data_IF_052661754259
#
_entry.id   IF_052661754259
#
_cell.length_a   1.000
_cell.length_b   1.000
_cell.length_c   1.000
_cell.angle_alpha   90.00
_cell.angle_beta   90.00
_cell.angle_gamma   90.00
#
_symmetry.space_group_name_H-M   'P 1'
#
loop_
_entity.id
_entity.type
_entity.pdbx_description
1 polymer ?
#
# COMPACT_ATOMS: atom_id res chain seq x y z
N UNK A 1 7.26 -14.18 -17.61
CA UNK A 1 6.53 -13.84 -15.99
C UNK A 1 7.22 -12.79 -15.17
N UNK A 2 5.79 -12.95 -14.32
CA UNK A 2 5.63 -11.83 -13.22
C UNK A 2 6.88 -12.02 -12.44
N UNK A 3 7.84 -11.05 -11.88
CA UNK A 3 8.64 -11.33 -11.03
C UNK A 3 8.00 -11.21 -9.42
N UNK A 4 8.22 -12.06 -8.83
CA UNK A 4 8.14 -11.68 -7.01
C UNK A 4 9.43 -12.22 -6.57
N UNK A 5 9.55 -11.13 -5.77
CA UNK A 5 10.74 -10.68 -4.69
C UNK A 5 10.25 -10.14 -3.46
N UNK A 6 11.24 -10.17 -2.44
CA UNK A 6 10.67 -9.70 -0.84
C UNK A 6 11.36 -8.55 -1.08
N UNK A 7 10.65 -7.69 0.14
CA UNK A 7 10.69 -6.27 -0.41
C UNK A 7 10.74 -5.98 1.47
N UNK A 8 12.06 -6.05 2.28
CA UNK A 8 11.99 -5.99 3.69
C UNK A 8 11.84 -4.12 3.79
N UNK A 9 10.93 -3.70 4.78
CA UNK A 9 10.99 -2.32 4.91
C UNK A 9 11.48 -2.01 6.69
N UNK A 10 12.48 -1.22 6.83
CA UNK A 10 13.00 -0.78 7.76
C UNK A 10 12.52 0.70 8.22
N UNK A 11 11.75 0.45 9.32
CA UNK A 11 11.56 2.16 10.31
C UNK A 11 12.88 2.45 11.44
N UNK A 12 13.21 3.48 11.93
CA UNK A 12 14.56 3.83 12.27
C UNK A 12 15.13 2.80 12.44
N UNK A 13 15.80 1.99 11.44
CA UNK A 13 16.81 1.07 11.66
C UNK A 13 16.34 -0.18 11.71
N UNK A 14 15.52 -0.65 11.87
CA UNK A 14 14.96 -1.99 12.28
C UNK A 14 13.55 -2.19 11.15
N UNK A 15 13.93 -3.69 11.43
CA UNK A 15 13.20 -4.49 10.13
C UNK A 15 11.29 -4.37 10.44
N UNK A 16 10.59 -3.54 10.14
CA UNK A 16 9.16 -4.16 10.54
C UNK A 16 8.08 -4.81 9.89
N UNK A 17 8.63 -5.19 8.39
CA UNK A 17 7.76 -6.30 7.79
C UNK A 17 8.77 -6.62 6.64
N UNK A 18 8.33 -8.07 5.70
CA UNK A 18 8.81 -8.31 4.83
C UNK A 18 7.80 -9.07 3.84
N UNK A 19 7.48 -8.32 3.09
CA UNK A 19 6.69 -8.64 1.61
C UNK A 19 6.89 -9.18 0.58
N UNK A 20 6.21 -10.28 0.16
CA UNK A 20 6.58 -10.80 -1.20
C UNK A 20 5.55 -9.77 -2.38
N UNK A 21 6.43 -9.15 -3.09
CA UNK A 21 6.06 -8.11 -4.02
C UNK A 21 6.32 -8.08 -5.27
N UNK A 22 5.85 -8.10 -6.60
CA UNK A 22 6.08 -7.43 -7.68
C UNK A 22 7.18 -6.16 -7.36
N UNK A 23 8.36 -6.20 -8.17
CA UNK A 23 9.40 -5.16 -8.45
C UNK A 23 8.40 -3.93 -8.88
N UNK A 24 8.78 -2.69 -8.17
CA UNK A 24 8.77 -1.58 -8.45
C UNK A 24 7.45 -0.96 -7.87
N UNK A 25 7.46 0.32 -7.52
CA UNK A 25 6.88 1.42 -6.72
C UNK A 25 6.80 1.29 -5.34
N UNK A 26 7.97 0.17 -4.80
CA UNK A 26 8.44 0.34 -3.42
C UNK A 26 8.08 1.13 -2.76
N UNK A 27 8.26 2.45 -2.85
CA UNK A 27 8.32 3.69 -1.64
C UNK A 27 6.55 3.71 -1.86
N UNK A 28 6.11 3.60 -2.71
CA UNK A 28 4.33 3.57 -2.60
C UNK A 28 3.50 2.71 -1.94
N UNK A 29 4.15 0.98 -1.82
CA UNK A 29 3.41 0.03 -1.47
C UNK A 29 4.45 0.53 0.02
N UNK A 30 5.40 0.90 0.73
CA UNK A 30 5.60 1.43 1.75
C UNK A 30 5.07 2.27 2.38
N UNK A 31 5.04 3.52 2.03
CA UNK A 31 3.58 4.30 2.38
C UNK A 31 2.47 3.86 2.65
N UNK A 32 1.45 3.42 1.46
CA UNK A 32 0.43 2.77 1.70
C UNK A 32 0.46 1.78 3.10
N UNK A 33 0.92 0.72 3.15
CA UNK A 33 1.08 -0.07 3.90
C UNK A 33 1.35 0.55 6.00
N UNK A 34 2.35 1.76 5.78
CA UNK A 34 2.09 2.20 6.94
C UNK A 34 0.75 3.21 7.50
N UNK A 35 0.25 3.86 6.61
CA UNK A 35 -1.05 4.24 6.07
C UNK A 35 -2.33 3.39 6.78
N UNK A 36 -2.29 2.28 6.10
CA UNK A 36 -3.09 1.29 6.37
C UNK A 36 -2.71 0.33 7.49
N UNK A 37 -1.76 0.83 8.43
CA UNK A 37 -1.88 -0.23 9.77
C UNK A 37 -1.78 1.35 11.03
N UNK A 38 -2.13 2.26 10.22
CA UNK A 38 -2.23 3.23 11.21
C UNK A 38 -0.88 4.03 11.53
N UNK A 39 0.24 3.84 11.30
CA UNK A 39 1.53 4.34 11.66
C UNK A 39 2.02 5.93 11.52
N UNK A 40 1.35 5.91 10.00
CA UNK A 40 1.54 7.52 9.58
C UNK A 40 0.41 7.42 9.42
N UNK A 41 -0.56 9.34 9.83
CA UNK A 41 -1.30 9.84 9.37
C UNK A 41 -1.67 10.56 7.86
N UNK A 42 -0.51 11.50 7.96
CA UNK A 42 0.07 12.73 7.18
C UNK A 42 1.02 12.52 6.38
N UNK A 43 1.12 13.77 5.12
CA UNK A 43 2.46 13.33 4.84
C UNK A 43 3.43 14.20 5.27
N UNK A 44 3.22 14.59 6.63
CA UNK A 44 4.44 15.13 7.21
C UNK A 44 5.24 14.39 8.39
N UNK A 45 4.24 13.03 8.40
CA UNK A 45 5.08 12.05 8.80
C UNK A 45 5.95 11.30 8.44
N UNK A 46 6.40 11.43 7.20
CA UNK A 46 7.26 10.73 6.34
C UNK A 46 8.45 12.05 6.19
N UNK A 47 9.59 11.50 6.39
CA UNK A 47 10.59 12.56 5.77
C UNK A 47 11.09 11.89 4.66
N UNK A 48 11.64 11.15 4.59
CA UNK A 48 12.02 9.89 3.42
C UNK A 48 11.71 8.37 2.95
N UNK A 49 11.14 8.01 2.39
CA UNK A 49 11.68 6.57 2.17
C UNK A 49 12.54 6.63 0.78
N UNK A 50 13.76 5.48 1.55
CA UNK A 50 14.93 5.64 0.35
C UNK A 50 15.31 4.00 0.31
N UNK A 51 16.00 3.29 -0.67
CA UNK A 51 16.51 2.32 -0.69
C UNK A 51 17.87 1.83 0.45
N UNK A 52 18.00 0.91 1.20
CA UNK A 52 18.98 0.75 1.50
C UNK A 52 20.46 0.67 0.62
N UNK A 53 21.45 1.63 0.69
CA UNK A 53 22.44 1.45 -0.02
C UNK A 53 23.59 0.21 0.60
N UNK A 54 22.84 -0.22 1.60
CA UNK A 54 24.44 -1.12 2.19
C UNK A 54 23.76 -2.26 2.70
N UNK A 55 24.52 -3.68 2.61
CA UNK A 55 23.51 -5.01 3.19
C UNK A 55 23.96 -5.78 1.77
N UNK A 56 22.79 -7.27 2.29
CA UNK A 56 23.49 -8.51 1.91
C UNK A 56 22.03 -8.42 0.37
N UNK A 57 21.14 -7.54 0.19
CA UNK A 57 20.21 -7.41 -0.30
C UNK A 57 19.48 -6.14 -0.48
N UNK A 58 20.54 -4.76 -0.89
CA UNK A 58 20.10 -3.33 -0.85
C UNK A 58 18.97 -3.05 -2.20
N UNK A 59 18.65 -3.89 -3.06
CA UNK A 59 17.73 -3.38 -3.97
C UNK A 59 16.18 -3.93 -3.49
N UNK A 60 16.18 -4.91 -2.49
CA UNK A 60 15.02 -5.48 -1.94
C UNK A 60 15.15 -5.01 -0.32
N UNK A 61 15.39 -3.41 -0.04
CA UNK A 61 15.38 -3.53 1.58
C UNK A 61 15.13 -1.85 1.05
N UNK A 62 14.09 -1.54 2.18
CA UNK A 62 13.62 0.30 2.28
C UNK A 62 14.15 0.72 2.97
N UNK A 63 14.77 1.93 3.84
CA UNK A 63 14.33 2.61 4.92
C UNK A 63 13.89 4.03 4.82
N UNK A 64 13.03 3.94 5.98
CA UNK A 64 11.73 4.76 5.90
C UNK A 64 11.86 5.65 7.23
N UNK A 65 12.36 6.92 6.54
CA UNK A 65 12.58 7.71 8.06
C UNK A 65 11.36 8.76 8.39
N UNK A 66 10.65 8.71 9.25
CA UNK A 66 9.69 9.11 10.16
C UNK A 66 9.79 10.36 10.70
N UNK A 67 8.90 11.64 11.05
CA UNK A 67 9.41 12.78 11.66
C UNK A 67 9.62 11.93 12.95
N UNK A 68 10.41 12.79 13.95
CA UNK A 68 10.25 12.71 15.36
C UNK A 68 9.22 11.87 16.22
N UNK A 69 8.11 12.91 16.34
CA UNK A 69 6.76 12.81 16.32
C UNK A 69 5.97 11.74 16.36
N UNK A 70 6.14 11.14 15.75
CA UNK A 70 5.26 9.74 15.23
C UNK A 70 6.04 8.91 15.93
N UNK A 71 5.24 8.22 17.03
CA UNK A 71 4.99 7.26 17.84
C UNK A 71 5.58 5.55 17.48
N UNK A 72 6.27 4.85 17.33
CA UNK A 72 6.20 3.89 16.65
C UNK A 72 6.72 2.64 17.60
N UNK A 73 5.10 1.84 17.88
CA UNK A 73 4.97 0.71 18.39
C UNK A 73 5.40 -0.48 17.96
N UNK A 74 6.96 -0.74 18.33
CA UNK A 74 7.69 -1.76 16.97
C UNK A 74 7.03 -3.21 17.76
N UNK A 75 6.57 -3.88 18.80
CA UNK A 75 6.41 -4.66 19.44
C UNK A 75 4.50 -5.02 18.54
N UNK A 76 3.53 -3.85 18.55
CA UNK A 76 2.42 -4.42 17.54
C UNK A 76 2.68 -4.48 16.59
N UNK A 77 3.42 -3.42 15.77
CA UNK A 77 3.97 -4.14 13.90
C UNK A 77 4.54 -5.62 14.05
N UNK A 78 5.34 -5.94 14.84
CA UNK A 78 6.33 -7.04 14.51
C UNK A 78 5.29 -8.40 15.03
N UNK A 79 3.88 -7.95 15.37
CA UNK A 79 2.99 -9.29 15.88
C UNK A 79 2.12 -9.37 14.45
N UNK A 80 2.15 -8.26 14.00
CA UNK A 80 0.90 -8.36 12.71
C UNK A 80 1.91 -8.98 11.79
N UNK A 81 3.05 -8.95 11.38
CA UNK A 81 3.73 -9.26 10.59
C UNK A 81 3.70 -10.92 9.94
N UNK A 82 3.59 -11.66 11.54
CA UNK A 82 3.78 -13.31 11.52
C UNK A 82 2.30 -14.03 11.29
N UNK A 83 1.24 -13.28 11.01
CA UNK A 83 0.07 -13.45 10.38
C UNK A 83 0.13 -13.72 8.88
N UNK A 84 0.13 -14.72 8.82
CA UNK A 84 0.36 -15.70 6.90
C UNK A 84 -1.14 -15.76 6.56
N UNK A 85 -1.94 -15.00 7.04
CA UNK A 85 -3.19 -14.49 6.69
C UNK A 85 -3.52 -13.64 5.45
N UNK A 86 -4.15 -14.14 4.41
CA UNK A 86 -3.87 -13.33 2.99
C UNK A 86 -4.74 -12.07 3.41
N UNK A 87 -5.76 -12.07 4.04
CA UNK A 87 -6.80 -10.58 4.56
C UNK A 87 -5.84 -9.65 5.64
N UNK A 88 -4.73 -9.89 5.88
CA UNK A 88 -4.61 -9.13 7.07
C UNK A 88 -5.28 -8.93 8.36
N UNK A 89 -6.00 -9.53 8.89
CA UNK A 89 -6.58 -9.31 9.33
C UNK A 89 -6.60 -10.76 11.00
N UNK A 90 -5.96 -11.44 10.39
CA UNK A 90 -5.33 -12.59 11.35
C UNK A 90 -4.34 -12.06 11.85
N UNK A 91 -4.01 -11.99 13.31
CA UNK A 91 -2.93 -12.17 14.06
C UNK A 91 -3.14 -10.26 14.60
N UNK A 92 -4.31 -9.66 14.29
CA UNK A 92 -4.69 -8.38 15.26
C UNK A 92 -5.12 -8.88 16.62
N UNK A 93 -4.59 -8.29 17.72
CA UNK A 93 -4.57 -9.01 18.97
C UNK A 93 -5.61 -8.97 19.91
N UNK A 94 -6.55 -7.88 19.20
CA UNK A 94 -7.90 -7.98 19.85
C UNK A 94 -8.93 -7.11 18.71
N UNK A 95 -10.44 -7.64 18.75
CA UNK A 95 -11.04 -7.00 18.39
C UNK A 95 -10.96 -5.42 18.17
N UNK A 96 -10.58 -4.68 19.18
CA UNK A 96 -10.46 -3.91 19.14
C UNK A 96 -9.54 -2.82 18.18
N UNK A 97 -8.11 -3.91 17.80
CA UNK A 97 -7.52 -3.50 16.75
C UNK A 97 -7.69 -4.00 15.81
N UNK A 98 -9.09 -4.22 15.22
CA UNK A 98 -9.69 -4.59 14.21
C UNK A 98 -10.51 -3.30 13.79
N UNK A 99 -11.24 -2.64 14.92
CA UNK A 99 -11.63 -0.89 14.36
C UNK A 99 -10.51 -0.14 14.13
N UNK A 100 -10.91 0.32 12.35
CA UNK A 100 -9.58 1.48 12.79
C UNK A 100 -10.77 2.72 12.75
N UNK A 101 -10.35 3.78 13.49
CA UNK A 101 -11.18 4.94 13.80
C UNK A 101 -11.06 5.74 12.75
N UNK A 102 -11.43 5.81 10.94
CA UNK A 102 -11.41 7.36 9.90
C UNK A 102 -12.58 8.24 10.57
N UNK A 103 -12.46 9.03 10.62
CA UNK A 103 -13.05 10.25 10.37
C UNK A 103 -14.42 9.42 9.33
N UNK A 104 -15.95 10.17 9.50
CA UNK A 104 -16.20 9.90 8.54
C UNK A 104 -16.29 10.44 7.18
N UNK A 105 -16.57 9.82 6.05
CA UNK A 105 -16.25 10.74 4.37
C UNK A 105 -17.26 11.63 4.24
N UNK A 106 -17.08 12.51 4.73
CA UNK A 106 -18.06 14.26 4.14
C UNK A 106 -18.02 14.71 3.16
N UNK A 107 -18.02 13.44 1.98
CA UNK A 107 -18.33 13.99 0.74
C UNK A 107 -19.73 13.43 -0.36
N UNK A 108 -19.93 14.03 -0.74
CA UNK A 108 -21.30 13.80 -1.26
C UNK A 108 -21.23 13.31 -2.41
N UNK A 109 -20.60 12.13 -2.71
CA UNK A 109 -19.96 11.79 -4.08
C UNK A 109 -20.95 10.33 -4.79
N UNK A 110 -21.55 11.10 -5.86
CA UNK A 110 -22.62 10.67 -6.50
C UNK A 110 -22.41 9.84 -7.94
N UNK A 111 -21.93 8.32 -7.96
CA UNK A 111 -21.29 8.11 -9.08
C UNK A 111 -22.49 7.13 -9.87
N UNK A 112 -22.74 7.12 -11.15
CA UNK A 112 -23.80 6.77 -12.34
C UNK A 112 -23.43 5.15 -12.15
N UNK A 113 -24.29 4.54 -11.85
CA UNK A 113 -23.97 3.14 -11.87
C UNK A 113 -23.96 2.18 -13.17
N UNK A 114 -23.86 3.13 -14.20
CA UNK A 114 -23.37 2.80 -15.81
C UNK A 114 -21.58 2.92 -15.62
N UNK A 115 -21.18 4.14 -14.59
CA UNK A 115 -19.66 4.51 -14.75
C UNK A 115 -19.25 3.15 -13.91
N UNK A 116 -19.69 2.87 -12.98
CA UNK A 116 -19.27 1.47 -11.69
C UNK A 116 -19.21 0.24 -13.04
N UNK A 117 -20.12 0.16 -13.39
CA UNK A 117 -20.06 -1.12 -14.42
C UNK A 117 -19.03 -1.09 -15.49
N UNK A 118 -18.80 -0.42 -15.78
CA UNK A 118 -17.64 0.11 -16.94
C UNK A 118 -15.96 -0.11 -15.85
N UNK A 119 -16.15 0.16 -14.81
CA UNK A 119 -14.73 0.29 -14.06
C UNK A 119 -13.97 -0.54 -14.20
N UNK A 120 -14.37 -2.29 -14.09
CA UNK A 120 -13.73 -3.75 -14.27
C UNK A 120 -12.76 -3.24 -15.64
N UNK A 121 -13.59 -3.40 -16.65
CA UNK A 121 -13.39 -3.00 -17.86
C UNK A 121 -11.73 -1.99 -18.29
N UNK A 122 -11.93 -0.85 -17.96
CA UNK A 122 -11.14 0.03 -17.85
C UNK A 122 -10.51 -0.54 -17.15
N UNK A 123 -10.20 -0.90 -15.42
CA UNK A 123 -9.17 -1.57 -15.15
C UNK A 123 -8.14 -2.60 -15.89
N UNK A 124 -8.99 -3.14 -16.64
CA UNK A 124 -8.39 -4.53 -17.29
C UNK A 124 -7.34 -3.96 -18.14
N UNK A 125 -8.03 -3.25 -19.10
CA UNK A 125 -7.31 -2.42 -20.07
C UNK A 125 -5.89 -1.67 -19.86
N UNK A 126 -5.77 -1.25 -18.33
CA UNK A 126 -5.07 -0.87 -18.22
C UNK A 126 -3.82 -1.75 -16.91
N UNK A 127 -3.91 -2.72 -17.54
CA UNK A 127 -3.27 -3.77 -16.58
C UNK A 127 -1.87 -4.42 -17.60
N UNK A 128 -1.17 -3.80 -17.91
CA UNK A 128 -0.20 -4.02 -19.10
C UNK A 128 0.76 -5.17 -18.66
N UNK A 129 1.21 -5.24 -17.46
CA UNK A 129 1.77 -6.67 -16.99
C UNK A 129 1.00 -7.91 -17.10
N UNK A 130 -0.48 -7.68 -16.67
CA UNK A 130 -1.25 -8.71 -16.53
C UNK A 130 -1.19 -9.40 -17.99
N UNK A 131 -1.94 -8.45 -18.80
CA UNK A 131 -2.04 -8.65 -20.33
C UNK A 131 -0.93 -9.63 -20.80
N UNK A 132 0.45 -9.10 -20.21
CA UNK A 132 1.75 -10.39 -20.79
C UNK A 132 1.61 -11.03 -20.15
N UNK A 133 1.64 -11.51 -18.39
CA UNK A 133 1.68 -12.59 -18.00
C UNK A 133 0.40 -13.37 -17.01
N UNK A 134 -0.05 -12.61 -16.83
CA UNK A 134 -1.49 -13.21 -16.47
C UNK A 134 -1.55 -13.62 -14.87
N UNK A 135 -0.46 -13.35 -14.36
CA UNK A 135 -0.09 -13.66 -12.77
C UNK A 135 -0.50 -12.79 -12.34
N UNK A 136 -0.92 -11.04 -12.15
CA UNK A 136 -0.48 -10.07 -11.15
C UNK A 136 -2.21 -9.84 -10.75
N UNK A 137 -2.35 -9.10 -9.74
CA UNK A 137 -3.85 -8.94 -9.45
C UNK A 137 -3.21 -7.09 -9.43
N UNK A 138 -4.65 -6.27 -9.83
CA UNK A 138 -4.53 -5.05 -10.01
C UNK A 138 -5.37 -3.83 -8.90
N UNK A 139 -4.72 -2.97 -8.56
CA UNK A 139 -5.86 -2.13 -7.70
C UNK A 139 -5.58 -0.36 -8.66
N UNK A 140 -7.31 0.25 -8.98
CA UNK A 140 -6.94 1.50 -9.36
C UNK A 140 -8.17 2.58 -9.14
N UNK A 141 -6.87 3.44 -8.82
CA UNK A 141 -8.61 4.75 -8.91
C UNK A 141 -8.59 5.53 -10.01
N UNK A 142 -10.24 5.87 -9.99
CA UNK A 142 -11.33 6.75 -11.12
C UNK A 142 -11.82 7.92 -10.43
N UNK A 143 -11.81 8.97 -11.06
CA UNK A 143 -12.64 10.15 -10.48
C UNK A 143 -13.82 9.81 -10.93
N UNK A 144 -15.38 9.99 -10.11
CA UNK A 144 -16.30 10.75 -10.51
C UNK A 144 -17.27 10.26 -12.02
N UNK A 145 -16.15 10.34 -12.84
CA UNK A 145 -16.41 10.02 -14.12
C UNK A 145 -15.87 8.37 -14.80
N UNK A 146 -15.21 8.29 -13.81
CA UNK A 146 -14.51 6.79 -14.62
C UNK A 146 -13.35 6.82 -14.97
N UNK A 147 -12.59 8.31 -15.08
CA UNK A 147 -11.28 8.81 -15.93
C UNK A 147 -10.29 7.82 -14.95
N UNK A 148 -9.28 6.82 -14.83
CA UNK A 148 -8.40 6.23 -14.81
C UNK A 148 -7.61 7.60 -14.10
N UNK A 149 -7.03 7.71 -12.62
CA UNK A 149 -6.25 8.44 -11.85
C UNK A 149 -5.00 7.85 -11.88
N UNK A 150 -4.71 6.57 -11.31
CA UNK A 150 -3.65 5.39 -11.15
C UNK A 150 -3.61 4.18 -10.96
N UNK A 151 -3.03 3.18 -11.45
CA UNK A 151 -3.59 1.55 -11.89
C UNK A 151 -2.30 1.08 -11.04
N UNK A 152 -1.79 0.23 -10.38
CA UNK A 152 -0.66 -0.45 -9.55
C UNK A 152 -1.40 -1.72 -9.73
N UNK A 153 -0.09 -2.65 -10.60
CA UNK A 153 -0.16 -4.18 -10.63
C UNK A 153 0.85 -4.87 -9.45
N UNK A 154 0.29 -6.22 -8.64
CA UNK A 154 1.31 -6.74 -7.76
C UNK A 154 0.84 -8.05 -7.72
N UNK A 155 1.90 -8.98 -7.52
CA UNK A 155 1.67 -10.84 -7.02
C UNK A 155 0.37 -10.51 -6.03
N UNK A 156 0.88 -9.85 -5.23
CA UNK A 156 -0.16 -9.62 -3.84
C UNK A 156 -1.64 -8.66 -4.30
N UNK A 157 -2.78 -8.81 -4.22
CA UNK A 157 -3.55 -8.01 -3.92
C UNK A 157 -3.79 -7.05 -3.33
N UNK A 158 -3.37 -7.33 -2.29
CA UNK A 158 -3.13 -6.19 -0.85
C UNK A 158 -2.25 -5.09 -1.10
N UNK A 159 -0.98 -5.59 -1.84
CA UNK A 159 0.21 -4.88 -2.33
C UNK A 159 -0.20 -3.86 -3.20
N UNK A 160 -0.99 -4.40 -4.16
CA UNK A 160 -1.62 -3.15 -5.17
C UNK A 160 -2.46 -2.23 -4.78
N UNK A 161 -3.04 -2.50 -3.64
CA UNK A 161 -4.08 -1.91 -2.98
C UNK A 161 -2.78 -0.70 -2.17
N UNK A 162 -2.56 -1.04 -1.25
CA UNK A 162 -1.17 -0.60 -0.72
C UNK A 162 -0.50 0.77 -1.85
N UNK A 163 0.28 0.30 -2.76
CA UNK A 163 0.92 0.74 -3.79
C UNK A 163 -0.33 2.04 -4.32
N UNK A 164 -1.59 1.88 -4.32
CA UNK A 164 -2.08 3.12 -4.72
C UNK A 164 -2.97 4.13 -4.06
N UNK A 165 -2.79 3.47 -2.12
CA UNK A 165 -3.32 4.64 -1.35
C UNK A 165 -1.48 5.14 -1.61
N UNK A 166 -0.68 4.66 -1.02
CA UNK A 166 1.02 5.08 -0.87
C UNK A 166 1.12 6.15 -2.02
N UNK A 167 0.71 5.86 -3.44
CA UNK A 167 0.51 6.86 -4.44
C UNK A 167 -0.24 8.17 -4.10
N UNK A 168 -1.29 7.91 -4.07
CA UNK A 168 -1.94 9.29 -3.19
C UNK A 168 -1.48 9.85 -2.07
N UNK A 169 -0.96 9.66 -1.21
CA UNK A 169 -0.19 10.28 -0.02
C UNK A 169 0.80 10.66 -0.33
N UNK A 170 1.83 9.68 -0.85
CA UNK A 170 2.58 10.71 -0.94
C UNK A 170 3.00 12.08 -2.19
N UNK A 171 2.02 11.90 -3.12
CA UNK A 171 1.15 13.26 -4.25
C UNK A 171 0.44 14.42 -3.29
N UNK A 172 0.26 13.87 -2.42
CA UNK A 172 -0.60 14.73 -1.56
C UNK A 172 -2.38 14.73 -1.80
N UNK A 173 -2.58 13.84 -2.94
CA UNK A 173 -3.79 13.52 -3.05
C UNK A 173 -4.89 12.93 -2.47
N UNK A 174 -4.85 12.32 -0.94
CA UNK A 174 -5.73 11.78 -0.24
C UNK A 174 -6.51 13.26 0.43
N UNK A 175 -7.50 13.19 0.58
CA UNK A 175 -8.39 11.66 0.01
C UNK A 175 -8.69 12.24 -1.42
N UNK A 176 -8.80 10.95 -1.81
CA UNK A 176 -9.08 11.22 -3.52
C UNK A 176 -10.53 11.64 -3.58
#
# INVERSE_FOLDING_TARGET
LAKEEPLEMRVRGRSVVVKMRTPGHDPELAAGFLLSEGLIQTRSDVIEIAPCLRGDAPENTLNIYLAPSVEVNFEQLTRHVFATSSCGLCGKASIDAVHQHFPPVDWPVAIRAKTLEELPKRLRAAQETFAQTGGLHAAAVFDAKGKLIVVREDVGRHNAVDKVIGYGFLAGYLPF
#
